data_IF_601581331887
#
_entry.id   IF_601581331887
#
_cell.length_a   1.000
_cell.length_b   1.000
_cell.length_c   1.000
_cell.angle_alpha   90.00
_cell.angle_beta   90.00
_cell.angle_gamma   90.00
#
_symmetry.space_group_name_H-M   'P 1'
#
loop_
_entity.id
_entity.type
_entity.pdbx_description
1 polymer ?
#
# COMPACT_ATOMS: atom_id res chain seq x y z
N UNK A 1 -17.10 10.14 16.69
CA UNK A 1 -15.69 9.74 15.85
C UNK A 1 -16.05 10.36 14.95
N UNK A 2 -17.25 9.70 13.75
CA UNK A 2 -17.47 9.77 12.68
C UNK A 2 -17.93 11.04 12.03
N UNK A 3 -18.67 11.89 13.28
CA UNK A 3 -19.45 13.29 12.70
C UNK A 3 -18.25 14.06 13.24
N UNK A 4 -16.87 14.13 13.63
CA UNK A 4 -16.25 14.92 13.48
C UNK A 4 -15.55 14.39 12.29
N UNK A 5 -15.09 13.87 11.82
CA UNK A 5 -13.94 13.22 11.07
C UNK A 5 -14.65 13.90 9.75
N UNK A 6 -16.02 13.27 9.45
CA UNK A 6 -17.00 14.45 8.29
C UNK A 6 -16.68 16.03 8.97
N UNK A 7 -17.11 16.51 9.67
CA UNK A 7 -17.32 17.93 9.90
C UNK A 7 -15.70 18.25 9.92
N UNK A 8 -14.66 17.68 10.04
CA UNK A 8 -13.52 18.19 9.67
C UNK A 8 -12.81 18.24 8.30
N UNK A 9 -13.34 17.57 7.62
CA UNK A 9 -12.79 17.21 6.12
C UNK A 9 -12.28 15.96 5.84
N UNK A 10 -11.81 14.99 6.86
CA UNK A 10 -11.13 13.93 6.75
C UNK A 10 -11.13 13.26 5.45
N UNK A 11 -12.51 12.97 4.77
CA UNK A 11 -12.72 12.14 3.65
C UNK A 11 -12.16 13.10 1.95
N UNK A 12 -11.79 14.23 2.73
CA UNK A 12 -11.69 14.99 1.38
C UNK A 12 -9.97 14.59 1.11
N UNK A 13 -9.11 14.05 2.31
CA UNK A 13 -7.65 14.06 2.31
C UNK A 13 -7.78 12.46 1.92
N UNK A 14 -8.70 11.71 1.59
CA UNK A 14 -8.15 10.15 1.13
C UNK A 14 -9.22 9.48 0.09
N UNK A 15 -10.14 10.66 0.08
CA UNK A 15 -11.06 9.65 -1.30
C UNK A 15 -11.21 11.15 -2.58
N UNK A 16 -9.90 11.88 -2.95
CA UNK A 16 -10.03 12.38 -4.11
C UNK A 16 -9.85 11.25 -4.71
N UNK A 17 -10.44 11.39 -6.03
CA UNK A 17 -10.35 10.45 -7.64
C UNK A 17 -8.83 10.53 -8.24
N UNK A 18 -8.23 11.36 -7.68
CA UNK A 18 -6.50 11.89 -8.33
C UNK A 18 -5.32 11.02 -7.43
N UNK A 19 -5.15 9.93 -7.31
CA UNK A 19 -4.21 9.33 -6.83
C UNK A 19 -3.10 10.41 -5.68
N UNK A 20 -2.40 11.57 -6.65
CA UNK A 20 -1.79 12.54 -6.52
C UNK A 20 -2.37 13.40 -5.03
N UNK A 21 -3.76 13.76 -5.06
CA UNK A 21 -4.67 14.73 -4.28
C UNK A 21 -4.48 13.77 -2.75
N UNK A 22 -5.13 12.77 -2.98
CA UNK A 22 -4.89 12.12 -1.95
C UNK A 22 -3.80 11.19 -1.34
N UNK A 23 -3.07 11.10 -2.07
CA UNK A 23 -1.51 11.10 -1.51
C UNK A 23 -0.93 12.35 -0.91
N UNK A 24 -1.53 13.26 -0.50
CA UNK A 24 -0.84 14.75 -0.23
C UNK A 24 -0.53 14.55 1.37
N UNK A 25 -1.18 13.87 1.97
CA UNK A 25 -1.12 13.51 3.64
C UNK A 25 -0.85 11.99 3.54
N UNK A 26 -0.22 11.89 4.82
CA UNK A 26 -0.28 10.53 6.10
C UNK A 26 -1.00 10.74 6.79
N UNK A 27 -2.38 10.66 6.63
CA UNK A 27 -3.39 10.59 7.61
C UNK A 27 -3.12 9.35 8.65
N UNK A 28 -2.65 8.56 8.02
CA UNK A 28 -2.92 7.37 9.08
C UNK A 28 -1.75 7.75 10.24
N UNK A 29 -0.66 8.18 9.58
CA UNK A 29 0.71 8.27 10.47
C UNK A 29 -0.12 9.23 11.84
N UNK A 30 -0.59 10.29 10.99
CA UNK A 30 -0.85 11.38 12.21
C UNK A 30 -2.41 10.76 13.40
N UNK A 31 -2.86 10.05 12.72
CA UNK A 31 -3.83 9.20 13.83
C UNK A 31 -3.05 8.43 14.49
N UNK A 32 -2.47 7.50 14.14
CA UNK A 32 -1.61 6.68 15.18
C UNK A 32 -1.21 7.34 15.98
N UNK A 33 -0.09 8.83 15.86
CA UNK A 33 0.96 9.16 16.45
C UNK A 33 0.55 10.10 17.46
N UNK A 34 -1.09 10.39 16.93
CA UNK A 34 -1.85 11.10 17.78
C UNK A 34 -2.88 10.57 19.34
N UNK A 35 -3.26 9.62 18.79
CA UNK A 35 -4.33 8.10 19.78
C UNK A 35 -3.21 7.44 21.11
N UNK A 36 -1.87 7.56 20.46
CA UNK A 36 -0.26 6.49 20.72
C UNK A 36 -0.47 7.23 22.47
N UNK A 37 -0.51 6.76 23.27
CA UNK A 37 -0.31 7.06 24.68
C UNK A 37 1.00 7.92 24.51
N UNK A 38 1.34 8.77 25.58
CA UNK A 38 3.15 9.69 25.20
C UNK A 38 3.93 8.67 25.96
N UNK A 39 3.58 7.65 26.56
CA UNK A 39 4.83 6.87 27.17
C UNK A 39 5.25 5.71 26.50
N UNK A 40 3.99 5.40 25.45
CA UNK A 40 4.09 4.07 24.43
C UNK A 40 4.99 5.14 23.19
N UNK A 41 4.90 6.39 22.99
CA UNK A 41 5.26 6.92 21.95
C UNK A 41 6.91 7.21 22.45
N UNK A 42 7.53 6.95 23.68
CA UNK A 42 8.50 7.14 24.31
C UNK A 42 9.66 6.25 23.85
N UNK A 43 8.67 4.77 24.72
CA UNK A 43 9.70 3.34 24.66
C UNK A 43 9.40 3.00 22.86
N UNK A 44 8.73 3.32 22.42
CA UNK A 44 9.27 2.42 21.02
C UNK A 44 10.17 3.19 19.97
N UNK A 45 10.37 4.32 20.09
CA UNK A 45 11.20 5.35 19.31
C UNK A 45 10.87 5.34 18.04
N UNK A 46 9.44 5.29 17.89
CA UNK A 46 8.90 4.97 16.53
C UNK A 46 8.77 6.73 16.41
N UNK A 47 9.37 7.49 15.18
CA UNK A 47 8.82 9.28 15.54
C UNK A 47 8.27 8.97 13.58
N UNK A 48 7.54 9.97 13.51
CA UNK A 48 6.81 10.25 12.10
C UNK A 48 8.10 11.14 11.42
N UNK A 49 8.24 10.63 10.13
CA UNK A 49 9.06 11.24 9.20
C UNK A 49 8.39 12.81 8.47
N UNK A 50 9.01 13.84 9.00
CA UNK A 50 8.04 14.58 8.63
C UNK A 50 8.19 14.54 7.16
N UNK A 51 6.49 14.88 6.31
CA UNK A 51 6.61 14.90 4.88
C UNK A 51 7.90 15.59 4.23
N UNK A 52 8.31 17.16 4.17
CA UNK A 52 9.24 17.39 3.73
C UNK A 52 10.94 16.79 4.21
N UNK A 53 11.09 16.04 5.35
CA UNK A 53 12.56 15.12 5.26
C UNK A 53 12.38 13.57 4.25
N UNK A 54 10.99 13.74 4.72
CA UNK A 54 10.84 12.16 3.33
C UNK A 54 10.75 12.87 2.04
N UNK A 55 10.55 13.71 1.64
CA UNK A 55 10.51 14.31 0.41
C UNK A 55 11.86 14.89 -0.20
N UNK A 56 13.21 15.31 0.83
CA UNK A 56 14.46 16.01 0.61
C UNK A 56 14.94 14.15 0.78
N UNK A 57 15.05 13.55 1.17
CA UNK A 57 15.61 11.71 0.94
C UNK A 57 15.17 11.23 -0.15
N UNK A 58 13.81 11.36 -0.76
CA UNK A 58 13.72 11.21 -1.91
C UNK A 58 14.54 11.31 -2.88
N UNK A 59 14.21 12.82 -2.99
CA UNK A 59 14.78 13.72 -4.28
C UNK A 59 16.40 13.29 -3.75
N UNK A 60 16.92 13.10 -2.67
CA UNK A 60 18.41 12.81 -2.91
C UNK A 60 19.29 11.24 -3.63
N UNK A 61 17.47 10.31 -3.05
CA UNK A 61 18.01 9.15 -3.88
C UNK A 61 17.76 8.86 -5.37
N UNK A 62 16.88 9.99 -5.65
CA UNK A 62 16.64 10.19 -7.22
C UNK A 62 17.76 10.43 -7.84
N UNK A 63 18.62 11.65 -7.39
CA UNK A 63 19.77 12.50 -7.68
C UNK A 63 20.89 11.55 -7.49
N UNK A 64 20.90 10.50 -6.95
CA UNK A 64 22.16 9.62 -6.79
C UNK A 64 22.32 8.61 -7.55
N UNK A 65 21.47 8.54 -8.21
CA UNK A 65 21.13 7.33 -9.76
C UNK A 65 22.09 7.92 -11.03
N UNK A 66 23.27 8.66 -10.68
CA UNK A 66 24.58 9.43 -11.12
C UNK A 66 25.45 7.87 -11.66
N UNK A 67 25.55 7.66 -10.19
CA UNK A 67 26.19 5.86 -10.50
C UNK A 67 25.09 5.02 -11.42
N UNK A 68 26.23 4.30 -12.76
CA UNK A 68 25.62 4.08 -13.45
C UNK A 68 25.15 2.13 -13.60
N UNK A 69 24.21 2.19 -12.19
CA UNK A 69 23.47 0.93 -12.48
C UNK A 69 22.13 0.98 -11.61
N UNK A 70 21.26 1.52 -11.81
CA UNK A 70 20.09 1.34 -12.08
C UNK A 70 19.65 2.64 -12.52
N UNK A 71 19.35 2.90 -13.64
CA UNK A 71 17.68 3.15 -14.30
C UNK A 71 16.55 2.57 -13.75
N UNK A 72 15.79 3.16 -13.04
CA UNK A 72 14.75 2.49 -12.42
C UNK A 72 14.17 1.53 -13.18
N UNK A 73 14.56 0.75 -13.59
CA UNK A 73 13.64 -0.76 -14.79
C UNK A 73 12.23 -0.67 -14.31
N UNK A 74 10.84 -0.27 -15.07
CA UNK A 74 9.72 -0.58 -14.74
C UNK A 74 9.87 -2.24 -14.36
N UNK A 75 9.29 -2.34 -13.13
CA UNK A 75 9.20 -3.56 -12.21
C UNK A 75 10.60 -3.53 -11.35
N UNK A 76 11.35 -2.67 -11.33
CA UNK A 76 12.52 -2.81 -10.08
C UNK A 76 11.18 -2.29 -8.73
N UNK A 77 12.29 -2.97 -7.60
CA UNK A 77 11.52 -2.97 -6.59
C UNK A 77 12.34 -2.15 -4.92
N UNK A 78 11.66 -0.93 -4.49
CA UNK A 78 11.50 -0.17 -3.51
C UNK A 78 11.57 -1.41 -2.44
N UNK A 79 12.85 -1.39 -1.01
CA UNK A 79 11.81 -1.99 -0.11
C UNK A 79 12.84 -0.68 1.13
N UNK A 80 11.59 -1.23 2.38
CA UNK A 80 11.96 0.02 3.36
C UNK A 80 11.89 -0.80 4.05
N UNK A 81 12.74 -1.29 5.55
CA UNK A 81 12.77 -1.95 6.35
C UNK A 81 11.78 -1.28 7.58
N UNK A 82 11.92 -0.15 7.84
CA UNK A 82 10.81 0.40 9.22
C UNK A 82 10.38 1.25 8.16
N UNK A 83 9.34 0.76 7.76
CA UNK A 83 8.41 1.86 6.82
C UNK A 83 7.28 3.19 7.77
N UNK A 84 7.34 2.41 8.97
CA UNK A 84 6.03 2.79 9.60
C UNK A 84 4.81 2.80 8.69
N UNK A 85 4.19 4.07 8.61
CA UNK A 85 2.94 3.95 7.91
C UNK A 85 3.11 4.26 6.46
N UNK A 86 4.67 4.55 5.91
CA UNK A 86 4.98 4.04 4.12
C UNK A 86 5.26 5.60 4.03
N UNK A 87 5.54 6.65 5.19
CA UNK A 87 5.58 7.97 4.82
C UNK A 87 6.79 8.49 4.04
N UNK A 88 8.04 7.03 3.51
CA UNK A 88 8.92 7.74 2.46
C UNK A 88 8.75 7.03 1.50
N UNK A 89 7.66 6.55 1.51
CA UNK A 89 6.99 5.81 -0.17
C UNK A 89 6.01 6.59 -0.88
N UNK A 90 5.31 7.22 0.05
CA UNK A 90 4.24 8.30 -0.18
C UNK A 90 5.13 9.36 -0.73
N UNK A 91 6.42 9.85 -0.32
CA UNK A 91 6.97 11.02 -0.87
C UNK A 91 7.76 10.16 -2.06
N UNK A 92 7.97 9.40 -2.90
CA UNK A 92 8.71 8.61 -3.84
C UNK A 92 7.46 8.52 -4.98
N UNK A 93 6.53 8.15 -4.14
CA UNK A 93 5.44 7.73 -5.42
C UNK A 93 4.56 9.13 -5.77
N UNK A 94 4.77 10.31 -4.78
CA UNK A 94 4.71 11.51 -5.13
C UNK A 94 5.58 12.06 -6.59
N UNK A 95 6.88 11.85 -6.63
CA UNK A 95 8.01 11.79 -7.51
C UNK A 95 7.85 11.62 -8.77
N UNK A 96 7.70 10.24 -8.57
CA UNK A 96 6.87 9.24 -9.99
C UNK A 96 5.99 10.53 -10.52
N UNK A 97 4.67 10.39 -10.07
CA UNK A 97 3.78 11.03 -10.65
C UNK A 97 3.86 12.85 -11.03
N UNK A 98 4.98 13.06 -10.32
CA UNK A 98 5.80 14.58 -10.72
C UNK A 98 6.13 14.09 -12.13
N UNK A 99 6.94 12.89 -12.34
CA UNK A 99 7.78 12.98 -13.49
C UNK A 99 6.82 12.24 -14.13
N UNK A 100 5.44 11.99 -14.23
CA UNK A 100 4.50 11.24 -15.44
C UNK A 100 4.52 9.81 -15.42
N UNK A 101 5.22 9.54 -13.75
CA UNK A 101 5.51 8.10 -14.04
C UNK A 101 4.21 7.18 -13.24
N UNK A 102 4.04 6.19 -13.43
CA UNK A 102 2.58 5.40 -12.39
C UNK A 102 3.10 4.67 -11.50
N UNK A 103 2.82 5.28 -9.90
CA UNK A 103 3.86 4.57 -8.96
C UNK A 103 3.24 3.06 -8.90
N UNK A 104 2.14 2.48 -9.50
CA UNK A 104 1.57 1.27 -9.48
C UNK A 104 2.26 -0.11 -10.49
N UNK A 105 3.45 0.95 -10.85
CA UNK A 105 3.75 0.34 -11.96
C UNK A 105 5.40 -0.67 -11.18
N UNK A 106 5.90 0.32 -9.99
CA UNK A 106 6.90 -0.29 -9.31
C UNK A 106 6.62 -1.70 -8.56
N UNK A 107 7.49 -2.31 -7.86
CA UNK A 107 7.03 -2.81 -6.44
C UNK A 107 7.96 -2.36 -5.06
N UNK A 108 6.90 -2.68 -4.35
CA UNK A 108 7.17 -1.63 -2.46
C UNK A 108 6.94 -2.64 -1.92
N UNK A 109 8.15 -2.37 -1.26
CA UNK A 109 8.35 -3.94 -0.10
C UNK A 109 8.21 -2.99 1.38
N UNK A 110 7.16 -2.73 1.69
CA UNK A 110 7.74 -2.05 3.37
C UNK A 110 7.53 -3.34 4.57
N UNK A 111 8.21 -3.13 5.36
CA UNK A 111 8.36 -4.18 6.74
C UNK A 111 8.64 -3.02 7.98
N UNK A 112 7.51 -3.54 9.04
CA UNK A 112 6.99 -2.76 9.90
C UNK A 112 7.12 -4.30 11.26
N UNK A 113 7.72 -3.71 12.41
CA UNK A 113 7.18 -4.40 13.75
C UNK A 113 5.88 -4.20 14.24
N UNK A 114 5.67 -2.77 14.09
CA UNK A 114 4.43 -2.41 15.43
C UNK A 114 3.20 -3.09 14.55
N UNK A 115 2.20 -3.17 14.63
CA UNK A 115 1.25 -3.96 13.54
C UNK A 115 -0.02 -2.48 13.74
N UNK A 116 -0.03 -1.94 14.31
CA UNK A 116 -0.96 -0.42 13.84
C UNK A 116 -0.18 0.14 12.69
N UNK A 117 1.24 0.15 12.76
CA UNK A 117 1.61 1.20 11.63
C UNK A 117 1.82 0.18 10.45
N UNK A 118 2.27 -1.01 10.69
CA UNK A 118 2.34 -2.13 9.25
C UNK A 118 0.74 -2.28 8.95
N UNK A 119 -0.29 -1.99 9.64
CA UNK A 119 -1.75 -1.98 9.00
C UNK A 119 -2.20 -0.33 8.33
N UNK A 120 -1.50 0.91 8.60
CA UNK A 120 -1.62 1.68 8.35
C UNK A 120 -0.62 1.84 6.91
N UNK A 121 0.36 1.37 6.76
CA UNK A 121 0.91 1.14 5.76
C UNK A 121 -0.02 0.37 4.45
N UNK A 122 -0.19 -0.76 4.86
CA UNK A 122 -0.90 -1.47 4.03
C UNK A 122 -2.59 -0.30 3.51
N UNK A 123 -3.30 0.21 4.25
CA UNK A 123 -4.23 0.67 4.32
C UNK A 123 -3.70 2.24 3.21
N UNK A 124 -2.58 2.46 3.48
CA UNK A 124 -1.90 3.35 2.81
C UNK A 124 -2.01 3.52 1.26
N UNK A 125 -1.05 2.20 0.79
CA UNK A 125 -0.70 1.46 -0.08
C UNK A 125 -1.92 1.70 -1.01
N UNK A 126 -2.67 1.16 -0.71
CA UNK A 126 -4.35 1.18 -1.42
C UNK A 126 -4.80 2.86 -1.63
N UNK A 127 -4.63 3.26 -0.72
CA UNK A 127 -5.11 5.18 -1.09
C UNK A 127 -4.33 5.73 -1.97
N UNK A 128 -2.76 5.88 -1.73
CA UNK A 128 -1.98 6.05 -2.36
C UNK A 128 -1.79 5.47 -3.67
N UNK A 129 -2.52 4.28 -4.14
CA UNK A 129 -2.48 3.40 -4.96
C UNK A 129 -1.01 2.89 -5.52
N UNK A 130 -0.52 2.68 -4.79
CA UNK A 130 0.99 1.85 -5.41
C UNK A 130 0.96 0.32 -5.98
N UNK A 131 -0.46 0.29 -6.40
CA UNK A 131 -0.37 -0.90 -7.07
C UNK A 131 -0.19 -2.35 -6.31
N UNK A 132 -0.49 -3.44 -6.87
CA UNK A 132 -0.90 -4.74 -6.61
C UNK A 132 0.52 -5.62 -5.97
N UNK A 133 1.54 -4.46 -6.42
CA UNK A 133 2.58 -4.82 -6.31
C UNK A 133 3.48 -4.19 -4.79
N UNK A 134 2.50 -3.38 -4.38
CA UNK A 134 2.63 -2.94 -2.54
C UNK A 134 2.61 -4.07 -2.02
N UNK A 135 3.30 -4.31 -0.88
CA UNK A 135 3.30 -5.40 0.08
C UNK A 135 3.85 -5.24 1.67
N UNK A 136 3.58 -5.62 2.42
CA UNK A 136 3.36 -5.12 3.64
C UNK A 136 3.64 -6.52 4.33
N UNK A 137 5.24 -6.41 5.01
CA UNK A 137 5.25 -7.48 6.14
C UNK A 137 5.77 -6.90 7.55
N UNK A 138 4.95 -7.57 8.27
CA UNK A 138 4.82 -7.32 9.74
C UNK A 138 6.06 -8.20 10.64
N UNK A 139 7.41 -7.78 11.19
CA UNK A 139 7.91 -8.16 11.41
C UNK A 139 9.39 -7.68 12.67
N UNK A 140 10.11 -8.21 13.20
CA UNK A 140 11.79 -7.89 13.02
C UNK A 140 12.75 -7.77 12.52
N UNK A 141 13.10 -7.14 11.76
CA UNK A 141 13.96 -7.31 10.80
C UNK A 141 15.34 -7.51 11.41
N UNK A 142 15.52 -7.68 12.40
CA UNK A 142 16.79 -7.71 13.13
C UNK A 142 16.82 -9.10 13.36
N UNK A 143 15.79 -9.50 14.02
CA UNK A 143 15.67 -11.05 14.23
C UNK A 143 15.58 -11.84 12.97
N UNK A 144 14.54 -11.39 11.72
CA UNK A 144 14.31 -12.06 10.83
C UNK A 144 14.60 -11.88 9.60
N UNK A 145 16.00 -12.33 9.10
CA UNK A 145 16.88 -11.55 7.56
C UNK A 145 16.07 -11.73 6.55
N UNK A 146 15.34 -13.03 6.37
CA UNK A 146 14.37 -13.36 5.35
C UNK A 146 12.70 -13.05 5.28
N UNK A 147 12.51 -11.77 6.33
CA UNK A 147 11.45 -11.16 6.40
C UNK A 147 10.81 -10.46 5.21
N UNK A 148 12.28 -9.86 4.38
CA UNK A 148 11.43 -9.29 2.82
C UNK A 148 10.60 -10.51 1.96
N UNK A 149 11.53 -11.38 2.11
CA UNK A 149 11.63 -12.85 0.87
C UNK A 149 10.34 -13.36 1.68
N UNK A 150 10.05 -13.74 2.66
CA UNK A 150 8.79 -14.16 3.48
C UNK A 150 7.63 -13.12 3.04
N UNK A 151 7.82 -12.31 3.33
CA UNK A 151 6.55 -11.33 2.82
C UNK A 151 6.18 -11.77 1.21
N UNK A 152 7.33 -11.66 0.61
CA UNK A 152 6.94 -11.53 -0.74
C UNK A 152 6.04 -13.29 -1.12
N UNK A 153 6.56 -14.17 -0.67
CA UNK A 153 6.18 -15.31 -1.02
C UNK A 153 4.92 -15.61 -0.79
N UNK A 154 4.44 -15.01 1.18
CA UNK A 154 3.26 -14.75 1.24
C UNK A 154 2.46 -14.26 0.19
N UNK A 155 2.25 -13.14 0.09
CA UNK A 155 2.09 -12.18 -1.08
C UNK A 155 1.61 -12.71 -2.14
N UNK A 156 2.58 -13.82 -3.16
CA UNK A 156 2.47 -14.54 -4.49
C UNK A 156 1.29 -15.24 -3.92
N UNK A 157 1.41 -16.15 -2.77
CA UNK A 157 0.34 -17.04 -2.32
C UNK A 157 -0.91 -16.79 -2.11
N UNK A 158 -0.94 -15.50 -1.36
CA UNK A 158 -2.32 -15.04 -1.46
C UNK A 158 -3.01 -14.69 -2.42
N UNK A 159 -2.42 -13.62 -3.39
CA UNK A 159 -2.78 -13.41 -5.50
C UNK A 159 -2.92 -14.72 -5.51
N UNK A 160 -2.34 -15.73 -6.03
CA UNK A 160 -2.52 -17.21 -6.07
C UNK A 160 -4.04 -17.92 -5.85
N UNK A 161 -4.50 -17.70 -4.39
CA UNK A 161 -5.24 -17.95 -4.19
C UNK A 161 -6.56 -17.52 -4.65
N UNK A 162 -6.32 -16.28 -4.36
CA UNK A 162 -7.08 -15.27 -4.83
C UNK A 162 -7.89 -15.54 -6.27
N UNK A 163 -7.07 -15.56 -6.75
CA UNK A 163 -6.81 -15.57 -8.73
C UNK A 163 -7.75 -17.11 -8.58
N UNK A 164 -7.75 -18.23 -7.75
CA UNK A 164 -8.42 -19.50 -7.88
C UNK A 164 -9.46 -19.61 -7.57
N UNK A 165 -9.79 -18.46 -6.35
CA UNK A 165 -11.22 -18.43 -6.31
C UNK A 165 -11.74 -17.75 -7.14
N UNK A 166 -11.36 -16.88 -7.84
CA UNK A 166 -12.15 -16.00 -9.22
C UNK A 166 -12.74 -16.72 -10.02
N UNK A 167 -11.67 -17.18 -10.40
CA UNK A 167 -12.02 -18.79 -11.39
C UNK A 167 -13.28 -19.24 -11.11
N UNK A 168 -13.39 -20.10 -9.76
CA UNK A 168 -14.19 -20.93 -8.99
C UNK A 168 -15.63 -20.14 -9.18
N UNK A 169 -15.55 -19.15 -8.19
CA UNK A 169 -16.86 -17.83 -8.74
C UNK A 169 -17.58 -18.08 -10.13
N UNK A 170 -16.34 -17.23 -11.25
CA UNK A 170 -16.68 -17.06 -12.91
C UNK A 170 -17.18 -18.35 -12.96
N UNK A 171 -16.86 -19.44 -12.65
CA UNK A 171 -17.39 -20.85 -13.01
C UNK A 171 -19.07 -20.84 -12.72
N UNK A 172 -19.09 -20.88 -11.07
CA UNK A 172 -20.37 -21.04 -10.48
C UNK A 172 -21.44 -20.27 -10.72
N UNK A 173 -20.84 -18.82 -11.15
CA UNK A 173 -21.91 -17.75 -12.08
C UNK A 173 -22.18 -18.07 -13.61
N UNK A 174 -21.55 -18.95 -14.39
CA UNK A 174 -21.63 -19.02 -15.35
C UNK A 174 -22.65 -20.23 -15.58
N UNK A 175 -22.60 -21.62 -15.13
CA UNK A 175 -23.45 -22.51 -14.85
C UNK A 175 -24.43 -22.28 -14.65
N UNK A 176 -24.74 -21.50 -13.62
CA UNK A 176 -25.99 -20.64 -12.85
C UNK A 176 -26.52 -19.71 -14.41
N UNK A 177 -26.40 -18.55 -14.80
CA UNK A 177 -26.42 -18.11 -16.18
C UNK A 177 -26.71 -19.14 -17.25
N UNK A 178 -26.15 -20.26 -17.22
CA UNK A 178 -26.54 -21.12 -18.31
C UNK A 178 -28.05 -22.04 -18.01
N UNK A 179 -27.86 -22.49 -16.70
CA UNK A 179 -29.38 -22.88 -16.34
C UNK A 179 -30.43 -22.44 -16.42
N UNK A 180 -30.34 -21.37 -16.33
CA UNK A 180 -31.88 -19.90 -16.12
C UNK A 180 -32.08 -19.92 -17.61
N UNK A 181 -31.27 -20.00 -18.50
CA UNK A 181 -31.29 -19.67 -19.98
C UNK A 181 -31.90 -21.11 -20.65
N UNK A 182 -31.98 -22.55 -19.97
CA UNK A 182 -32.17 -23.35 -20.28
C UNK A 182 -33.61 -23.52 -19.75
N UNK A 183 -33.90 -23.31 -18.53
CA UNK A 183 -35.16 -22.86 -17.92
C UNK A 183 -35.89 -22.46 -18.65
N UNK A 184 -35.36 -21.02 -18.98
CA UNK A 184 -36.33 -20.17 -19.66
C UNK A 184 -36.97 -20.65 -21.24
N UNK A 185 -35.92 -21.12 -22.08
CA UNK A 185 -36.41 -21.85 -23.07
C UNK A 185 -37.46 -23.09 -23.30
N UNK A 186 -37.18 -23.89 -22.08
CA UNK A 186 -37.91 -25.22 -21.80
C UNK A 186 -38.98 -24.50 -21.28
N UNK A 187 -39.53 -23.44 -20.59
CA UNK A 187 -40.68 -22.95 -20.43
C UNK A 187 -41.34 -22.21 -20.85
N UNK A 188 -40.83 -21.76 -22.37
CA UNK A 188 -41.52 -21.40 -23.52
C UNK A 188 -42.05 -21.89 -24.32
N UNK A 189 -42.29 -23.46 -24.21
CA UNK A 189 -42.82 -24.54 -25.04
C UNK A 189 -44.21 -25.01 -24.14
#
# INVERSE_FOLDING_TARGET
>A
MTRAALRHGVLQHTGDTDPAERSRIDLMSWVITSLRHHHSRRSLGEYHTPPDVSELMTAMLANDSSTQQRSPQRGGRAGEPTAGTGGLFRSAAQDLRRNGEDPAERGWVMLELDPLAAAGAAVNALVWELGLRAVVGRGDVLAQPDLAEKTLAQARDMARHRDDVMKLIGFAIATRTTGQLLDALTASR
#
